data_IF_300662810505
#
_entry.id   IF_300662810505
#
_cell.length_a   1.000
_cell.length_b   1.000
_cell.length_c   1.000
_cell.angle_alpha   90.00
_cell.angle_beta   90.00
_cell.angle_gamma   90.00
#
_symmetry.space_group_name_H-M   'P 1'
#
loop_
_entity.id
_entity.type
_entity.pdbx_description
1 polymer ?
#
# COMPACT_ATOMS: atom_id res chain seq x y z
N UNK A 1 -2.19 39.79 -38.11
CA UNK A 1 -0.75 39.19 -38.05
C UNK A 1 -0.87 37.80 -38.09
N UNK A 2 -0.57 37.12 -38.97
CA UNK A 2 -0.33 35.12 -38.82
C UNK A 2 0.56 35.11 -37.27
N UNK A 3 0.34 34.25 -36.86
CA UNK A 3 1.31 33.66 -35.37
C UNK A 3 2.34 32.72 -36.51
N UNK A 4 3.35 32.92 -35.25
CA UNK A 4 4.25 31.99 -35.86
C UNK A 4 4.78 30.91 -36.00
N UNK A 5 4.94 30.39 -37.20
CA UNK A 5 4.99 29.13 -36.96
C UNK A 5 6.04 27.80 -35.72
N UNK A 6 5.52 26.97 -35.68
CA UNK A 6 6.04 26.02 -34.56
C UNK A 6 5.79 26.44 -32.85
N UNK A 7 4.76 27.57 -33.23
CA UNK A 7 4.17 27.84 -31.49
C UNK A 7 3.35 27.03 -30.87
N UNK A 8 3.61 26.20 -29.94
CA UNK A 8 2.63 25.73 -28.84
C UNK A 8 1.55 26.58 -28.72
N UNK A 9 0.28 26.27 -29.16
CA UNK A 9 -0.74 26.55 -28.69
C UNK A 9 -1.60 25.74 -27.70
N UNK A 10 -2.90 26.55 -27.35
CA UNK A 10 -4.15 26.10 -26.67
C UNK A 10 -4.55 24.62 -26.72
N UNK A 11 -4.47 24.96 -28.48
CA UNK A 11 -4.94 23.09 -28.89
C UNK A 11 -3.76 21.78 -28.86
N UNK A 12 -2.74 22.39 -28.62
CA UNK A 12 -1.98 21.50 -28.44
C UNK A 12 -1.47 20.46 -26.89
N UNK A 13 -2.22 21.79 -26.07
CA UNK A 13 -1.93 21.38 -24.99
C UNK A 13 -3.61 20.92 -24.22
N UNK A 14 -3.71 19.37 -24.63
CA UNK A 14 -4.81 18.83 -23.97
C UNK A 14 -5.12 18.82 -22.32
N UNK A 15 -3.16 18.41 -21.31
CA UNK A 15 -3.82 18.50 -20.06
C UNK A 15 -4.00 19.19 -19.35
N UNK A 16 -5.30 19.09 -18.44
CA UNK A 16 -4.88 20.25 -17.13
C UNK A 16 -4.06 20.41 -16.60
N UNK A 17 -3.30 21.63 -15.89
CA UNK A 17 -2.88 21.71 -14.72
C UNK A 17 -3.18 20.79 -13.61
N UNK A 18 -4.63 21.12 -13.15
CA UNK A 18 -4.63 20.21 -12.06
C UNK A 18 -5.18 19.10 -12.21
N UNK A 19 -5.37 18.38 -12.64
CA UNK A 19 -5.42 16.99 -13.24
C UNK A 19 -3.75 16.38 -12.98
N UNK A 20 -2.63 16.80 -13.60
CA UNK A 20 -1.13 16.54 -13.35
C UNK A 20 -0.92 17.09 -12.16
N UNK A 21 -0.82 18.28 -11.56
CA UNK A 21 -0.70 18.01 -9.69
C UNK A 21 -1.96 16.70 -8.99
N UNK A 22 -3.07 16.73 -8.76
CA UNK A 22 -3.53 15.94 -8.56
C UNK A 22 -2.59 14.72 -8.73
N UNK A 23 -2.36 13.84 -9.69
CA UNK A 23 -1.76 12.33 -10.21
C UNK A 23 0.22 12.83 -9.54
N UNK A 24 0.59 13.97 -10.19
CA UNK A 24 1.80 14.05 -9.16
C UNK A 24 2.03 13.90 -8.02
N UNK A 25 0.93 14.60 -6.80
CA UNK A 25 1.23 14.17 -5.46
C UNK A 25 0.87 13.37 -5.34
N UNK A 26 -0.08 12.43 -5.54
CA UNK A 26 -0.43 11.05 -5.27
C UNK A 26 0.67 10.14 -5.09
N UNK A 27 1.10 10.13 -6.86
CA UNK A 27 2.54 8.92 -7.11
C UNK A 27 3.45 9.51 -5.94
N UNK A 28 3.91 11.04 -5.96
CA UNK A 28 5.07 11.41 -4.23
C UNK A 28 5.07 10.78 -3.30
N UNK A 29 3.56 10.87 -2.77
CA UNK A 29 2.84 10.30 -1.64
C UNK A 29 2.98 8.82 -1.51
N UNK A 30 2.74 8.02 -2.55
CA UNK A 30 2.98 6.85 -2.95
C UNK A 30 4.65 6.30 -2.45
N UNK A 31 5.58 7.10 -3.17
CA UNK A 31 6.57 6.97 -3.53
C UNK A 31 7.40 7.24 -2.07
N UNK A 32 7.24 7.82 -1.60
CA UNK A 32 7.40 8.14 0.45
C UNK A 32 7.28 7.11 1.01
N UNK A 33 5.84 6.30 0.64
CA UNK A 33 5.23 5.58 1.68
C UNK A 33 6.00 3.87 1.41
N UNK A 34 6.68 4.06 -0.36
CA UNK A 34 7.22 3.00 -0.34
C UNK A 34 8.38 2.88 0.34
N UNK A 35 9.29 4.29 0.29
CA UNK A 35 10.89 4.23 0.64
C UNK A 35 10.42 4.05 2.25
N UNK A 36 9.46 4.12 2.73
CA UNK A 36 9.38 4.15 4.28
C UNK A 36 9.16 2.32 4.73
N UNK A 37 8.51 1.86 3.90
CA UNK A 37 8.55 0.71 4.19
C UNK A 37 9.38 -0.95 3.87
N UNK A 38 10.01 0.18 2.85
CA UNK A 38 11.43 -0.10 2.36
C UNK A 38 10.74 -1.49 0.82
N UNK A 39 9.54 -1.31 0.45
CA UNK A 39 8.78 -1.92 -0.56
C UNK A 39 9.69 -1.46 -2.06
N UNK A 40 9.97 -2.27 -2.92
CA UNK A 40 10.34 -2.20 -3.90
C UNK A 40 9.73 -1.79 -5.05
N UNK A 41 10.06 -1.80 -6.38
CA UNK A 41 9.75 -1.13 -7.13
C UNK A 41 8.12 -1.61 -7.69
N UNK A 42 7.08 -0.84 -7.74
CA UNK A 42 5.59 -1.35 -8.12
C UNK A 42 5.70 -2.13 -9.38
N UNK A 43 4.86 -3.39 -9.31
CA UNK A 43 4.73 -4.19 -10.44
C UNK A 43 3.30 -4.28 -11.12
N UNK A 44 3.05 -4.00 -12.21
CA UNK A 44 2.10 -3.52 -13.12
C UNK A 44 1.43 -4.96 -13.54
N UNK A 45 0.51 -4.97 -13.47
CA UNK A 45 -0.44 -6.20 -13.40
C UNK A 45 -2.01 -6.00 -14.51
N UNK A 46 -2.83 -7.09 -15.06
CA UNK A 46 -3.25 -7.13 -15.94
C UNK A 46 -4.58 -7.10 -14.95
N UNK A 47 -6.42 -6.15 -15.34
CA UNK A 47 -6.95 -5.84 -14.19
C UNK A 47 -7.81 -7.41 -14.34
N UNK A 48 -8.25 -8.06 -13.26
CA UNK A 48 -8.60 -9.36 -12.70
C UNK A 48 -7.43 -10.73 -12.88
N UNK A 49 -5.98 -9.87 -12.34
CA UNK A 49 -5.12 -10.78 -12.30
C UNK A 49 -5.25 -11.80 -10.98
N UNK A 50 -5.66 -12.39 -10.66
CA UNK A 50 -5.44 -13.02 -8.79
C UNK A 50 -4.38 -13.55 -8.45
N UNK A 51 -4.09 -12.70 -7.57
CA UNK A 51 -2.77 -12.32 -6.47
C UNK A 51 -2.83 -13.73 -5.47
N UNK A 52 -1.64 -14.84 -5.44
CA UNK A 52 -2.10 -15.67 -4.04
C UNK A 52 -0.59 -15.57 -3.36
N UNK A 53 -1.29 -15.94 -2.32
CA UNK A 53 -0.14 -15.93 -1.01
C UNK A 53 0.10 -17.49 -1.04
N UNK A 54 0.98 -17.91 -0.50
CA UNK A 54 1.51 -18.92 -0.51
C UNK A 54 2.30 -19.56 1.19
N UNK A 55 1.69 -20.76 1.47
CA UNK A 55 2.75 -21.63 2.35
C UNK A 55 3.39 -22.31 1.99
N UNK A 56 5.10 -22.50 2.55
CA UNK A 56 5.51 -23.40 1.34
C UNK A 56 6.42 -24.28 2.97
N UNK A 57 6.07 -25.67 2.80
CA UNK A 57 6.82 -26.86 3.40
C UNK A 57 7.73 -27.68 2.73
N UNK A 58 8.90 -28.07 3.28
CA UNK A 58 9.72 -28.99 3.04
C UNK A 58 9.95 -29.66 3.95
N UNK A 59 9.93 -31.10 3.37
CA UNK A 59 10.23 -32.51 4.05
C UNK A 59 11.87 -32.69 3.37
N UNK A 60 12.43 -33.13 4.55
CA UNK A 60 13.60 -33.55 3.77
C UNK A 60 14.22 -35.04 3.79
N UNK A 61 14.23 -35.66 3.17
CA UNK A 61 14.40 -37.16 3.81
C UNK A 61 15.71 -37.55 4.49
N UNK A 62 16.47 -38.57 4.94
CA UNK A 62 17.83 -38.70 4.85
C UNK A 62 18.50 -38.48 3.94
N UNK A 63 19.50 -38.32 3.31
CA UNK A 63 20.69 -38.00 2.90
C UNK A 63 21.91 -38.57 3.15
N UNK A 64 21.79 -39.31 4.08
CA UNK A 64 22.85 -40.10 4.45
C UNK A 64 22.43 -41.55 3.56
N UNK A 65 23.10 -41.57 2.27
CA UNK A 65 23.09 -43.03 1.76
C UNK A 65 24.03 -43.61 1.85
N UNK A 66 24.35 -44.92 1.93
CA UNK A 66 25.61 -45.99 1.24
C UNK A 66 25.59 -45.78 -0.08
N UNK A 67 27.04 -46.42 -0.04
CA UNK A 67 27.38 -45.97 -1.53
C UNK A 67 26.65 -47.37 -2.46
N UNK A 68 25.51 -46.77 -3.40
CA UNK A 68 24.74 -47.88 -4.40
C UNK A 68 23.91 -48.26 -3.51
N UNK A 69 22.97 -47.44 -2.54
CA UNK A 69 21.98 -47.09 -2.01
C UNK A 69 20.71 -46.09 -2.78
N UNK A 70 19.42 -46.37 -3.20
CA UNK A 70 18.81 -45.08 -3.78
C UNK A 70 18.41 -44.39 -2.45
N UNK A 71 18.65 -42.75 -3.62
CA UNK A 71 18.73 -41.37 -2.88
C UNK A 71 17.01 -41.83 -2.94
N UNK A 72 16.66 -41.16 -1.30
CA UNK A 72 14.82 -41.10 -0.88
C UNK A 72 14.96 -39.19 -1.53
N UNK A 73 13.40 -39.47 -2.07
CA UNK A 73 13.15 -38.44 -2.37
C UNK A 73 12.09 -37.57 -1.20
N UNK A 74 12.76 -36.48 -1.27
CA UNK A 74 12.28 -35.62 -0.22
C UNK A 74 11.08 -34.40 -1.22
N UNK A 75 10.28 -34.51 -0.05
CA UNK A 75 9.00 -33.15 -1.25
C UNK A 75 8.55 -31.98 -0.35
N UNK A 76 8.68 -31.05 -1.64
CA UNK A 76 8.25 -29.78 -1.22
C UNK A 76 6.66 -29.35 -1.60
N UNK A 77 6.21 -28.84 -0.74
CA UNK A 77 4.56 -28.58 -0.40
C UNK A 77 4.84 -27.15 -0.99
N UNK A 78 4.23 -26.68 -1.97
CA UNK A 78 3.98 -25.27 -1.99
C UNK A 78 1.86 -25.25 -1.29
N UNK A 79 1.59 -24.70 -0.99
CA UNK A 79 0.20 -24.50 -1.19
C UNK A 79 -0.40 -22.67 -0.66
N UNK A 80 -1.49 -22.87 -1.82
CA UNK A 80 -1.82 -21.30 -1.36
C UNK A 80 -2.90 -21.35 -0.40
N UNK A 81 -2.75 -20.34 0.12
CA UNK A 81 -3.46 -19.72 1.05
C UNK A 81 -4.74 -18.80 1.05
N UNK A 82 -3.95 -17.49 0.81
CA UNK A 82 -5.01 -16.84 0.31
C UNK A 82 -5.17 -16.42 -1.30
N UNK A 83 -6.77 -15.56 -1.97
CA UNK A 83 -6.27 -14.90 -3.45
C UNK A 83 -6.84 -14.16 -2.95
N UNK A 84 -6.16 -13.26 -4.10
CA UNK A 84 -7.04 -12.17 -3.87
C UNK A 84 -6.93 -11.15 -5.60
N UNK A 85 -7.99 -10.70 -6.46
CA UNK A 85 -7.79 -9.74 -7.53
C UNK A 85 -7.75 -8.72 -7.45
N UNK A 86 -6.96 -8.18 -8.59
CA UNK A 86 -6.23 -7.10 -8.70
C UNK A 86 -7.88 -6.35 -9.87
N UNK A 87 -8.06 -5.46 -8.97
CA UNK A 87 -9.92 -4.99 -9.28
C UNK A 87 -9.30 -3.22 -9.76
N UNK A 88 -9.53 -2.77 -10.40
CA UNK A 88 -9.90 -1.54 -10.89
C UNK A 88 -11.25 -0.84 -10.05
N UNK A 89 -10.55 0.20 -8.97
CA UNK A 89 -11.06 1.05 -8.39
C UNK A 89 -11.65 2.11 -8.61
N UNK A 90 -13.03 2.91 -8.72
CA UNK A 90 -13.80 4.79 -9.72
C UNK A 90 -14.00 4.89 -9.13
N UNK A 91 -13.84 6.11 -8.62
CA UNK A 91 -14.14 7.76 -7.91
C UNK A 91 -14.71 8.52 -8.52
N UNK A 92 -15.40 9.41 -8.22
CA UNK A 92 -16.45 10.14 -8.41
C UNK A 92 -16.46 11.08 -7.33
N UNK A 93 -16.47 12.72 -7.53
CA UNK A 93 -16.42 13.57 -7.11
C UNK A 93 -16.97 15.18 -8.11
N UNK A 94 -18.07 15.68 -7.19
CA UNK A 94 -18.65 16.43 -7.82
C UNK A 94 -18.75 18.24 -7.12
N UNK A 95 -18.73 19.40 -7.37
CA UNK A 95 -18.82 20.50 -6.98
C UNK A 95 -19.50 21.42 -7.68
N UNK A 96 -19.84 22.17 -6.66
CA UNK A 96 -21.46 22.30 -7.61
C UNK A 96 -20.56 24.39 -7.81
N UNK A 97 -21.35 24.81 -8.99
CA UNK A 97 -20.97 26.53 -9.27
C UNK A 97 -21.23 27.20 -7.87
N UNK A 98 -22.52 26.83 -6.87
CA UNK A 98 -23.12 27.67 -5.76
C UNK A 98 -21.70 27.41 -4.86
N UNK A 99 -21.10 26.49 -5.05
CA UNK A 99 -19.87 26.18 -3.91
C UNK A 99 -18.27 27.19 -4.02
N UNK A 100 -18.88 27.24 -5.37
CA UNK A 100 -17.44 27.79 -6.13
C UNK A 100 -17.25 29.21 -5.63
N UNK A 101 -19.06 29.81 -5.60
CA UNK A 101 -19.19 31.19 -6.00
C UNK A 101 -19.11 31.43 -4.16
N UNK A 102 -19.66 30.66 -3.67
CA UNK A 102 -20.00 30.91 -2.26
C UNK A 102 -18.27 31.33 -1.46
N UNK A 103 -17.67 30.35 -1.81
CA UNK A 103 -16.13 29.96 -1.04
C UNK A 103 -15.07 29.80 -1.35
N UNK A 104 -14.90 29.95 -2.87
CA UNK A 104 -13.84 30.64 -3.99
C UNK A 104 -13.47 28.95 -4.53
N UNK A 105 -12.10 29.36 -5.74
CA UNK A 105 -12.29 27.95 -5.74
C UNK A 105 -10.90 26.73 -5.26
N UNK A 106 -10.61 27.79 -5.00
CA UNK A 106 -9.16 27.37 -3.22
C UNK A 106 -10.07 26.42 -2.78
N UNK A 107 -11.11 27.23 -1.90
CA UNK A 107 -11.14 25.74 -1.14
C UNK A 107 -12.55 24.80 -1.62
N UNK A 108 -13.38 25.24 -2.25
CA UNK A 108 -14.04 24.33 -3.33
C UNK A 108 -13.51 23.42 -3.76
N UNK A 109 -12.64 23.51 -4.94
CA UNK A 109 -11.68 22.67 -5.66
C UNK A 109 -10.39 21.84 -4.93
N UNK A 110 -9.68 22.74 -4.67
CA UNK A 110 -8.53 22.53 -4.60
C UNK A 110 -8.31 21.54 -2.80
N UNK A 111 -8.78 22.07 -1.99
CA UNK A 111 -9.17 21.85 -0.56
C UNK A 111 -9.82 20.06 -0.47
N UNK A 112 -10.78 20.49 -1.00
CA UNK A 112 -11.44 18.92 -1.60
C UNK A 112 -10.74 17.93 -2.30
N UNK A 113 -10.17 18.33 -3.21
CA UNK A 113 -8.90 17.44 -3.96
C UNK A 113 -8.25 16.63 -2.94
N UNK A 114 -7.99 17.69 -1.93
CA UNK A 114 -6.31 17.13 -1.41
C UNK A 114 -7.19 16.25 -0.28
N UNK A 115 -8.50 16.57 0.08
CA UNK A 115 -8.90 15.50 0.75
C UNK A 115 -9.63 14.42 0.26
N UNK A 116 -9.66 14.24 -0.95
CA UNK A 116 -10.22 13.07 -1.65
C UNK A 116 -8.96 12.37 -2.13
N UNK A 117 -7.61 13.33 -2.64
CA UNK A 117 -6.46 12.01 -2.54
C UNK A 117 -5.94 11.38 -1.44
N UNK A 118 -6.38 11.65 0.13
CA UNK A 118 -5.70 11.37 1.31
C UNK A 118 -6.51 10.24 1.66
N UNK A 119 -7.85 10.51 0.93
CA UNK A 119 -8.63 9.04 1.15
C UNK A 119 -8.85 8.07 0.57
N UNK A 120 -8.88 8.35 -0.92
CA UNK A 120 -7.56 7.08 -1.93
C UNK A 120 -6.17 6.74 -1.35
N UNK A 121 -5.76 6.90 -0.92
CA UNK A 121 -4.74 6.45 0.06
C UNK A 121 -4.96 5.94 1.26
N UNK A 122 -5.91 6.67 2.19
CA UNK A 122 -6.42 5.50 3.47
C UNK A 122 -7.15 4.49 2.97
N UNK A 123 -7.88 4.22 1.91
CA UNK A 123 -8.42 3.24 1.36
C UNK A 123 -7.55 2.04 1.37
N UNK A 124 -6.45 2.35 0.21
CA UNK A 124 -5.30 0.87 -0.21
C UNK A 124 -4.94 0.77 0.72
N UNK A 125 -4.63 1.47 2.14
CA UNK A 125 -4.13 1.02 3.02
C UNK A 125 -4.83 0.23 4.03
N UNK A 126 -6.03 0.74 4.26
CA UNK A 126 -6.86 0.12 5.26
C UNK A 126 -6.91 -1.16 4.25
N UNK A 127 -7.79 -1.62 3.58
CA UNK A 127 -7.72 -2.83 2.69
C UNK A 127 -6.26 -3.83 3.01
N UNK A 128 -4.81 -3.36 3.23
CA UNK A 128 -3.63 -3.83 3.20
C UNK A 128 -3.96 -4.27 4.56
N UNK A 129 -3.75 -3.16 5.53
CA UNK A 129 -3.78 -3.59 7.14
C UNK A 129 -4.85 -4.83 7.42
N UNK A 130 -6.29 -4.95 6.79
CA UNK A 130 -6.94 -5.63 6.97
C UNK A 130 -6.50 -7.15 6.63
N UNK A 131 -6.01 -7.06 5.34
CA UNK A 131 -5.36 -8.42 4.49
C UNK A 131 -3.82 -8.93 5.30
N UNK A 132 -3.20 -7.60 6.00
CA UNK A 132 -2.22 -8.15 7.16
C UNK A 132 -2.74 -8.99 8.66
N UNK A 133 -3.63 -8.70 8.84
CA UNK A 133 -4.48 -8.76 9.85
C UNK A 133 -5.03 -10.53 9.54
N UNK A 134 -4.95 -11.07 8.73
CA UNK A 134 -5.60 -12.25 8.37
C UNK A 134 -3.66 -13.38 8.60
N UNK A 135 -2.67 -12.75 8.60
CA UNK A 135 -1.16 -13.56 9.37
C UNK A 135 -1.68 -14.51 10.35
N UNK A 136 -0.55 -15.36 10.07
CA UNK A 136 -1.36 -17.08 11.02
C UNK A 136 0.09 -17.18 11.77
N UNK A 137 0.87 -16.29 11.79
CA UNK A 137 2.30 -16.39 13.10
C UNK A 137 1.03 -15.15 14.49
N UNK A 138 0.49 -16.20 15.12
CA UNK A 138 -0.39 -15.47 16.08
C UNK A 138 0.65 -15.68 17.65
N UNK A 139 0.16 -14.57 18.45
CA UNK A 139 0.88 -14.52 19.71
C UNK A 139 0.15 -13.42 21.10
N UNK A 140 0.29 -13.92 21.83
CA UNK A 140 -0.09 -12.48 22.64
C UNK A 140 1.11 -11.90 23.78
N UNK A 141 0.76 -10.59 24.22
CA UNK A 141 2.17 -10.49 24.94
C UNK A 141 1.22 -9.66 26.00
N UNK A 142 2.01 -9.32 27.29
CA UNK A 142 1.14 -8.26 28.42
C UNK A 142 1.26 -7.05 28.07
N UNK A 143 2.70 -6.31 27.08
CA UNK A 143 2.99 -5.17 26.97
C UNK A 143 3.25 -4.70 25.67
N UNK A 144 3.08 -3.55 25.01
CA UNK A 144 3.15 -3.50 23.96
C UNK A 144 5.00 -3.51 23.73
N UNK A 145 5.80 -3.05 24.03
CA UNK A 145 7.40 -3.88 24.00
C UNK A 145 7.79 -5.22 23.63
N UNK A 146 6.88 -6.07 24.80
CA UNK A 146 7.09 -7.66 24.56
C UNK A 146 6.43 -8.26 23.42
N UNK A 147 4.91 -7.29 23.23
CA UNK A 147 4.23 -7.40 21.40
C UNK A 147 5.35 -7.29 20.19
N UNK A 148 5.51 -6.31 20.35
CA UNK A 148 6.92 -5.82 19.34
C UNK A 148 8.08 -6.42 19.17
N UNK A 149 8.56 -6.69 20.15
CA UNK A 149 9.80 -7.95 20.55
C UNK A 149 9.54 -9.39 20.15
N UNK A 150 8.10 -10.26 20.52
CA UNK A 150 7.87 -10.90 19.57
C UNK A 150 7.09 -11.46 18.28
N UNK A 151 6.46 -10.01 17.69
CA UNK A 151 6.11 -10.11 16.49
C UNK A 151 7.79 -10.32 15.52
N UNK A 152 8.14 -9.49 15.67
CA UNK A 152 9.52 -9.52 15.08
C UNK A 152 10.27 -11.01 15.17
N UNK A 153 10.27 -11.68 16.64
CA UNK A 153 11.28 -13.14 16.37
C UNK A 153 10.23 -13.84 15.95
N UNK A 154 9.01 -14.07 15.65
CA UNK A 154 7.70 -14.72 15.38
C UNK A 154 8.46 -15.04 13.78
N UNK A 155 8.47 -13.09 13.04
CA UNK A 155 8.76 -13.19 11.53
C UNK A 155 10.34 -13.76 11.62
N UNK A 156 11.19 -13.50 12.00
CA UNK A 156 12.58 -13.68 11.86
C UNK A 156 12.71 -15.15 11.96
N UNK A 157 12.03 -15.94 13.01
CA UNK A 157 12.06 -17.57 13.43
C UNK A 157 11.79 -17.91 11.60
N UNK A 158 10.41 -17.80 11.63
CA UNK A 158 9.74 -18.27 10.52
C UNK A 158 10.85 -18.42 9.37
N UNK A 159 11.48 -16.49 8.88
CA UNK A 159 11.68 -16.73 7.78
C UNK A 159 13.52 -17.51 7.52
N UNK A 160 13.46 -17.73 9.17
CA UNK A 160 15.09 -18.54 8.84
C UNK A 160 14.57 -19.80 8.64
N UNK A 161 14.00 -20.17 9.34
CA UNK A 161 13.72 -21.96 8.96
C UNK A 161 13.11 -21.91 7.90
N UNK A 162 12.45 -20.79 6.71
CA UNK A 162 12.37 -21.05 5.20
C UNK A 162 13.42 -20.79 4.25
N UNK A 163 14.96 -20.46 5.35
CA UNK A 163 16.01 -19.94 4.65
C UNK A 163 16.00 -18.53 3.51
N UNK A 164 14.96 -18.06 4.33
CA UNK A 164 14.76 -16.37 3.42
C UNK A 164 15.56 -15.65 3.82
N UNK A 165 15.20 -14.12 3.40
CA UNK A 165 15.86 -12.86 4.48
C UNK A 165 14.80 -12.60 4.73
N UNK A 166 15.17 -11.71 5.78
CA UNK A 166 14.09 -11.53 6.88
C UNK A 166 15.35 -9.67 7.39
N UNK A 167 15.99 -9.44 6.82
CA UNK A 167 17.17 -7.89 6.80
C UNK A 167 16.14 -6.91 7.09
N UNK A 168 14.84 -6.28 6.37
CA UNK A 168 13.68 -4.82 6.56
C UNK A 168 12.61 -5.41 7.55
N UNK A 169 12.25 -5.47 8.68
CA UNK A 169 11.56 -5.78 9.12
C UNK A 169 10.29 -4.48 9.36
N UNK A 170 9.46 -4.18 8.71
CA UNK A 170 8.02 -3.59 9.00
C UNK A 170 7.06 -4.07 9.89
N UNK A 171 6.92 -3.00 11.28
CA UNK A 171 6.49 -3.25 12.20
C UNK A 171 4.64 -2.24 12.09
N UNK A 172 3.45 -2.78 11.88
CA UNK A 172 2.79 -1.94 11.99
C UNK A 172 1.50 -2.03 13.18
N UNK A 173 0.99 -0.82 13.37
CA UNK A 173 0.85 -0.92 15.42
C UNK A 173 -0.19 0.40 15.36
N UNK A 174 -0.88 0.40 16.28
CA UNK A 174 -2.42 1.70 16.70
C UNK A 174 -1.17 2.63 17.12
N UNK A 175 -1.76 3.56 16.40
CA UNK A 175 -1.70 5.21 17.19
C UNK A 175 -1.49 5.23 17.78
N UNK A 176 -2.60 5.12 19.12
CA UNK A 176 -2.79 5.14 20.69
C UNK A 176 -1.75 4.10 21.53
N UNK A 177 -1.92 3.20 20.82
CA UNK A 177 -0.50 1.91 21.80
C UNK A 177 0.86 2.59 21.81
N UNK A 178 1.12 3.41 20.66
CA UNK A 178 2.21 3.53 20.58
C UNK A 178 2.65 4.75 21.51
N UNK A 179 1.77 6.13 21.26
CA UNK A 179 1.05 6.88 22.26
C UNK A 179 1.38 6.79 23.57
N UNK A 180 0.56 6.02 24.32
CA UNK A 180 0.19 4.84 25.71
C UNK A 180 1.61 4.57 26.10
N UNK A 181 2.69 4.24 25.29
CA UNK A 181 3.59 3.87 25.18
C UNK A 181 4.71 4.95 25.29
N UNK A 182 4.72 5.94 24.78
CA UNK A 182 5.86 7.27 24.72
C UNK A 182 5.19 7.91 26.20
N UNK A 183 4.16 7.73 26.72
CA UNK A 183 4.12 8.70 27.87
C UNK A 183 4.78 8.64 29.00
N UNK A 184 5.92 8.09 28.80
CA UNK A 184 6.79 7.57 29.70
C UNK A 184 8.02 7.02 29.08
N UNK A 185 8.35 7.63 27.87
CA UNK A 185 9.72 7.44 26.92
C UNK A 185 9.65 8.71 26.46
N UNK A 186 11.02 9.39 26.07
CA UNK A 186 11.27 10.65 25.35
C UNK A 186 11.77 10.36 23.88
N UNK A 187 10.83 9.95 23.42
CA UNK A 187 11.24 9.22 21.71
C UNK A 187 10.39 10.11 20.59
N UNK A 188 11.13 10.04 19.57
CA UNK A 188 10.49 11.75 18.70
C UNK A 188 9.59 10.53 17.29
N UNK A 189 8.54 10.46 17.23
CA UNK A 189 7.87 10.47 15.98
C UNK A 189 8.11 11.42 14.32
N UNK A 190 8.45 10.82 13.99
CA UNK A 190 8.36 11.11 12.06
C UNK A 190 7.21 10.87 11.23
N UNK A 191 6.61 12.09 10.43
CA UNK A 191 5.78 11.72 9.86
C UNK A 191 5.87 12.16 8.07
N UNK A 192 5.40 11.51 7.36
CA UNK A 192 5.71 11.59 5.91
C UNK A 192 4.33 11.51 5.16
N UNK A 193 4.28 12.24 4.23
CA UNK A 193 3.03 11.83 3.47
C UNK A 193 1.60 11.44 4.37
N UNK A 194 1.45 12.13 5.81
CA UNK A 194 0.47 11.49 5.96
C UNK A 194 0.22 10.35 7.14
N UNK A 195 1.74 9.77 6.73
CA UNK A 195 1.93 8.46 7.79
C UNK A 195 2.96 8.83 8.84
N UNK A 196 2.63 8.54 10.18
CA UNK A 196 3.63 8.61 10.96
C UNK A 196 4.18 7.14 11.50
N UNK A 197 5.61 7.29 11.76
CA UNK A 197 5.95 6.56 11.93
C UNK A 197 7.73 6.59 12.62
N UNK A 198 8.35 5.29 12.57
CA UNK A 198 9.56 5.52 13.59
C UNK A 198 10.87 4.61 12.66
N UNK A 199 11.83 4.96 12.34
CA UNK A 199 12.80 3.87 11.95
C UNK A 199 13.58 3.78 13.32
N UNK A 200 14.23 2.25 12.85
CA UNK A 200 15.29 1.49 13.70
C UNK A 200 14.85 1.35 15.30
N UNK A 201 13.24 1.22 15.36
CA UNK A 201 12.59 0.91 16.65
C UNK A 201 12.46 -0.33 17.37
N UNK A 202 13.29 -0.73 18.33
CA UNK A 202 13.16 -1.90 19.11
C UNK A 202 13.57 -3.33 17.79
N UNK A 203 14.51 -2.92 17.01
CA UNK A 203 14.74 -3.98 16.18
C UNK A 203 14.29 -3.99 15.22
N UNK A 204 13.06 -3.56 14.60
CA UNK A 204 12.32 -2.85 13.07
C UNK A 204 13.03 -1.63 12.96
N UNK A 205 13.36 -2.43 11.33
CA UNK A 205 13.69 -1.35 10.82
C UNK A 205 12.71 -0.04 10.40
N UNK A 206 11.68 -0.30 10.33
CA UNK A 206 10.98 0.76 10.39
C UNK A 206 8.92 0.30 11.15
N UNK A 207 8.77 1.40 12.30
CA UNK A 207 7.19 0.73 12.75
C UNK A 207 6.73 2.30 11.89
N UNK A 208 5.58 1.49 11.57
CA UNK A 208 4.26 2.69 11.10
C UNK A 208 2.87 2.57 11.71
N UNK A 209 2.72 3.52 11.86
CA UNK A 209 1.35 4.02 12.82
C UNK A 209 0.30 4.10 12.28
N UNK A 210 -0.97 3.62 12.50
CA UNK A 210 -2.19 3.79 11.59
C UNK A 210 -3.05 3.57 13.11
N UNK A 211 -4.46 4.27 12.70
CA UNK A 211 -5.54 4.64 13.44
C UNK A 211 -6.43 3.19 12.75
N UNK A 212 -6.39 2.95 11.75
CA UNK A 212 -7.11 1.88 11.22
C UNK A 212 -6.63 0.47 11.52
N UNK A 213 -5.29 0.34 11.54
CA UNK A 213 -5.25 -1.21 12.97
C UNK A 213 -5.89 -0.89 14.27
N UNK A 214 -6.48 -2.15 14.18
CA UNK A 214 -7.33 -2.53 16.22
C UNK A 214 -6.16 -1.94 16.90
N UNK A 215 -6.92 -1.05 18.01
CA UNK A 215 -5.98 -1.04 19.16
C UNK A 215 -5.76 -2.86 20.09
N UNK A 216 -4.34 -2.26 20.56
CA UNK A 216 -3.86 -3.97 21.25
C UNK A 216 -3.34 -4.96 19.94
N UNK A 217 -3.70 -4.22 18.49
CA UNK A 217 -2.45 -5.78 17.57
C UNK A 217 -1.07 -4.57 17.16
N UNK A 218 -0.18 -5.72 17.13
CA UNK A 218 0.96 -5.55 16.60
C UNK A 218 1.38 -6.57 15.11
N UNK A 219 1.50 -5.94 13.66
CA UNK A 219 1.55 -6.86 12.98
C UNK A 219 2.71 -6.30 12.53
N UNK A 220 3.79 -7.91 12.02
CA UNK A 220 4.79 -7.53 11.15
C UNK A 220 5.09 -8.56 10.53
N UNK A 221 5.61 -8.00 9.58
CA UNK A 221 6.60 -8.73 8.14
C UNK A 221 7.90 -8.12 7.45
N UNK A 222 8.58 -9.08 6.95
CA UNK A 222 10.03 -8.40 6.15
C UNK A 222 9.30 -7.52 5.04
N UNK A 223 9.85 -6.57 4.75
CA UNK A 223 9.77 -5.89 3.58
C UNK A 223 9.88 -6.12 2.44
N UNK A 224 10.62 -7.28 1.87
CA UNK A 224 10.49 -7.90 0.79
C UNK A 224 9.52 -9.30 0.44
N UNK A 225 8.74 -8.83 1.87
CA UNK A 225 7.11 -10.14 1.78
C UNK A 225 6.35 -9.03 1.34
N UNK A 226 6.91 -7.82 1.00
CA UNK A 226 5.18 -7.22 0.72
C UNK A 226 5.81 -6.37 -0.95
N UNK A 227 5.17 -6.83 -1.48
CA UNK A 227 4.67 -6.40 -3.43
C UNK A 227 3.20 -5.33 -3.28
N UNK A 228 4.21 -4.76 -4.54
CA UNK A 228 2.67 -3.43 -4.78
C UNK A 228 2.37 -4.04 -5.91
N UNK A 229 1.25 -4.14 -6.38
CA UNK A 229 0.55 -4.42 -7.89
C UNK A 229 0.03 -3.37 -8.08
N UNK A 230 -0.22 -2.99 -9.00
CA UNK A 230 -0.85 -1.59 -9.58
C UNK A 230 -1.39 -2.11 -11.41
N UNK A 231 -2.77 -1.47 -11.69
CA UNK A 231 -3.22 -1.48 -13.13
C UNK A 231 -2.99 -0.10 -13.79
N UNK A 232 -2.43 -0.18 -14.69
CA UNK A 232 -2.66 0.95 -15.62
C UNK A 232 -2.90 1.63 -16.13
N UNK A 233 -3.74 3.03 -15.91
CA UNK A 233 -4.85 3.37 -16.25
C UNK A 233 -4.61 3.81 -17.13
N UNK A 234 -3.39 4.45 -18.30
CA UNK A 234 -3.37 4.60 -19.40
C UNK A 234 -2.95 3.54 -20.34
N UNK A 235 -3.80 2.05 -20.34
CA UNK A 235 -4.00 1.32 -20.65
C UNK A 235 -4.77 1.76 -22.33
N UNK A 236 -4.44 0.89 -23.36
CA UNK A 236 -5.40 0.66 -24.64
C UNK A 236 -6.51 0.50 -24.09
N UNK A 237 -7.51 -0.49 -23.41
CA UNK A 237 -8.91 -0.69 -23.33
C UNK A 237 -9.49 0.41 -22.72
N UNK A 238 -8.83 0.94 -22.09
CA UNK A 238 -9.64 2.64 -21.77
C UNK A 238 -10.09 3.39 -22.69
N UNK A 239 -8.71 3.54 -23.69
CA UNK A 239 -8.87 4.72 -24.80
C UNK A 239 -9.80 4.08 -25.87
N UNK A 240 -10.18 2.76 -25.89
CA UNK A 240 -11.18 2.40 -26.64
C UNK A 240 -12.48 2.58 -25.99
N UNK A 241 -12.47 3.00 -24.87
CA UNK A 241 -14.23 2.81 -24.41
C UNK A 241 -14.19 4.80 -24.46
N UNK A 242 -12.91 5.58 -25.01
CA UNK A 242 -13.22 7.02 -24.95
C UNK A 242 -12.73 8.08 -23.54
N UNK A 243 -11.91 6.68 -22.49
CA UNK A 243 -11.71 7.33 -21.50
C UNK A 243 -10.60 7.32 -21.11
N UNK A 244 -9.81 8.69 -21.13
CA UNK A 244 -8.34 8.95 -21.01
C UNK A 244 -8.68 9.77 -19.83
N UNK A 245 -7.45 9.30 -19.48
CA UNK A 245 -6.63 9.66 -17.94
C UNK A 245 -5.92 10.82 -17.87
N UNK A 246 -5.63 11.54 -16.81
CA UNK A 246 -4.09 11.86 -17.06
C UNK A 246 -3.55 11.47 -15.86
N UNK A 247 -2.08 10.59 -16.40
CA UNK A 247 -1.52 9.78 -15.23
C UNK A 247 0.09 10.56 -15.39
N UNK A 248 0.73 10.03 -14.48
CA UNK A 248 2.31 10.78 -14.16
C UNK A 248 3.33 10.07 -15.32
N UNK A 249 3.18 9.45 -16.11
CA UNK A 249 3.82 8.92 -17.56
C UNK A 249 5.29 8.20 -16.46
N UNK A 250 5.07 8.29 -15.15
CA UNK A 250 6.70 6.65 -15.39
C UNK A 250 6.10 5.39 -14.03
N UNK A 251 4.79 5.78 -13.10
CA UNK A 251 4.46 4.44 -12.54
C UNK A 251 2.67 4.59 -12.91
N UNK A 252 2.13 5.25 -13.25
CA UNK A 252 0.76 5.41 -13.74
C UNK A 252 -0.22 4.79 -12.64
N UNK A 253 0.25 5.17 -11.38
CA UNK A 253 -0.55 4.05 -10.34
C UNK A 253 -1.97 4.85 -10.24
N UNK A 254 -2.62 5.96 -10.53
CA UNK A 254 -3.62 7.02 -10.81
C UNK A 254 -4.03 7.33 -11.97
N UNK A 255 -4.68 7.58 -12.63
CA UNK A 255 -5.35 8.21 -13.60
C UNK A 255 -6.61 9.17 -12.84
N UNK A 256 -6.61 10.36 -13.25
CA UNK A 256 -7.31 11.33 -12.63
C UNK A 256 -7.77 12.22 -13.94
N UNK A 257 -9.15 12.77 -14.24
CA UNK A 257 -9.76 13.37 -15.19
C UNK A 257 -10.97 14.63 -14.64
N UNK A 258 -10.76 15.69 -14.97
CA UNK A 258 -11.73 16.62 -14.56
C UNK A 258 -12.66 17.19 -15.59
N UNK A 259 -13.65 17.10 -15.61
CA UNK A 259 -14.76 17.25 -16.68
C UNK A 259 -16.08 18.52 -16.57
N UNK A 260 -16.61 19.35 -16.57
CA UNK A 260 -17.92 19.98 -16.34
C UNK A 260 -18.99 19.19 -17.33
N UNK A 261 -19.65 18.96 -16.04
CA UNK A 261 -21.65 18.80 -16.66
C UNK A 261 -22.16 20.19 -16.64
N UNK A 262 -22.70 20.49 -18.05
CA UNK A 262 -23.87 21.36 -17.67
C UNK A 262 -25.03 21.32 -17.96
N UNK A 263 -25.52 19.81 -17.51
CA UNK A 263 -26.82 20.06 -17.47
C UNK A 263 -27.00 19.90 -15.55
N UNK A 264 -26.05 20.08 -15.27
CA UNK A 264 -26.16 20.01 -13.55
C UNK A 264 -25.55 21.32 -12.63
N UNK A 265 -24.28 22.10 -13.77
CA UNK A 265 -23.79 22.99 -13.33
C UNK A 265 -22.67 22.66 -12.50
N UNK A 266 -22.27 21.51 -12.26
CA UNK A 266 -20.89 20.88 -11.62
C UNK A 266 -20.08 20.92 -12.70
N UNK A 267 -18.90 21.23 -11.85
CA UNK A 267 -17.54 20.26 -11.78
C UNK A 267 -17.46 18.78 -11.34
N UNK A 268 -16.71 18.07 -12.01
CA UNK A 268 -16.99 15.93 -11.69
C UNK A 268 -15.51 16.07 -11.76
N UNK A 269 -14.99 15.30 -11.04
CA UNK A 269 -13.44 14.80 -11.23
C UNK A 269 -13.97 13.81 -11.02
N UNK A 270 -12.68 12.77 -11.88
CA UNK A 270 -12.89 10.85 -11.93
C UNK A 270 -11.45 10.90 -11.37
N UNK A 271 -11.44 9.67 -10.69
CA UNK A 271 -10.43 8.96 -10.33
C UNK A 271 -10.80 7.73 -10.69
N UNK A 272 -9.41 6.95 -11.55
CA UNK A 272 -9.27 5.26 -11.42
C UNK A 272 -8.26 5.04 -10.99
N UNK A 273 -8.11 3.73 -10.05
CA UNK A 273 -6.66 3.01 -9.71
C UNK A 273 -7.04 1.78 -9.34
N UNK A 274 -5.56 0.89 -9.30
CA UNK A 274 -5.90 -0.28 -9.40
C UNK A 274 -4.68 -0.48 -8.23
N UNK A 275 -4.68 0.39 -7.37
CA UNK A 275 -3.06 -0.23 -6.59
C UNK A 275 -3.46 -1.24 -5.69
N UNK A 276 -2.80 -2.33 -5.42
CA UNK A 276 -3.03 -3.28 -4.68
C UNK A 276 -1.83 -3.70 -3.28
N UNK A 277 -1.71 -3.36 -2.39
CA UNK A 277 -0.27 -4.43 -1.37
C UNK A 277 -0.66 -5.49 -1.13
N UNK A 278 0.44 -6.42 -1.30
CA UNK A 278 -0.16 -8.11 -0.97
C UNK A 278 1.56 -8.62 -0.16
N UNK A 279 1.27 -9.29 0.75
CA UNK A 279 1.96 -10.08 1.18
C UNK A 279 2.24 -11.54 0.34
N UNK A 280 3.67 -11.74 -0.13
CA UNK A 280 3.26 -13.08 -0.82
C UNK A 280 3.59 -14.25 0.07
N UNK A 281 3.98 -14.19 1.24
CA UNK A 281 3.99 -15.21 2.39
C UNK A 281 3.39 -15.24 3.74
N UNK A 282 2.17 -15.31 3.55
CA UNK A 282 1.20 -14.97 5.01
C UNK A 282 1.08 -15.74 6.17
N UNK A 283 1.85 -16.54 5.70
CA UNK A 283 2.65 -17.48 7.07
C UNK A 283 3.69 -16.85 7.42
N UNK A 284 4.53 -15.94 6.81
CA UNK A 284 5.46 -14.79 6.94
C UNK A 284 5.02 -13.58 7.84
N UNK A 285 3.68 -13.16 8.19
CA UNK A 285 2.96 -12.16 8.92
C UNK A 285 2.49 -12.68 10.34
N UNK A 286 3.19 -12.23 11.19
CA UNK A 286 2.85 -11.85 12.68
C UNK A 286 1.87 -11.11 13.09
N UNK A 287 0.69 -11.82 13.94
CA UNK A 287 -0.10 -10.60 14.59
C UNK A 287 -0.31 -11.18 15.85
N UNK A 288 0.62 -10.48 16.95
CA UNK A 288 0.80 -10.68 18.14
C UNK A 288 -0.62 -9.35 18.66
N UNK A 289 -1.12 -9.77 19.52
CA UNK A 289 -2.22 -9.00 20.21
C UNK A 289 -1.61 -8.95 21.86
N UNK A 290 -2.18 -7.20 22.24
CA UNK A 290 -1.52 -7.17 23.60
C UNK A 290 -3.21 -7.51 24.67
N UNK A 291 -2.86 -8.33 24.95
CA UNK A 291 -3.65 -8.42 26.72
C UNK A 291 -3.36 -7.39 27.82
N UNK A 292 -4.51 -6.45 27.51
CA UNK A 292 -4.04 -5.88 29.41
C UNK A 292 -3.82 -7.41 30.25
N UNK A 293 -2.96 -7.16 31.11
CA UNK A 293 -3.30 -8.30 32.27
C UNK A 293 -4.06 -7.95 33.01
N UNK A 294 -5.07 -9.11 33.41
CA UNK A 294 -6.25 -9.15 34.09
C UNK A 294 -5.61 -8.88 35.78
#
# INVERSE_FOLDING_TARGET
MAAKPNITGVADVTVKAREVDFVSRFTSNWDALREIMGIMRPIRKQPGTTLTSYSATVALQDGDVGEGEEIPYSKATLKPVAYNDVTIKKYAKAVSIEAVNKHGAAVAVQKTDQAFLNELQSEVMGEFYNFLQTGTLTDTQATFQSAVAMAIGRVTDKFKKMHLSSSEIVVFVNTLDVYKYLGSAEITVQTASGVSYMKNFMGASTLIMSSEIPEGKVIATPAENIDMYYVDPSDSDFAQLGLNYTVDGETNLIGFHANGNYSTAVGESFAIMGVTLWAEYLDGVAVVTISAGA
#
